data_IF_982483498268
#
_entry.id   IF_982483498268
#
_cell.length_a   1.000
_cell.length_b   1.000
_cell.length_c   1.000
_cell.angle_alpha   90.00
_cell.angle_beta   90.00
_cell.angle_gamma   90.00
#
_symmetry.space_group_name_H-M   'P 1'
#
loop_
_entity.id
_entity.type
_entity.pdbx_description
1 polymer ?
#
# COMPACT_ATOMS: atom_id res chain seq x y z
N UNK A 1 4.46 -6.52 -9.44
CA UNK A 1 5.40 -7.51 -8.68
C UNK A 1 5.75 -7.16 -7.72
N UNK A 2 5.35 -7.14 -6.23
CA UNK A 2 5.74 -6.78 -5.23
C UNK A 2 7.31 -6.99 -4.93
N UNK A 3 8.23 -5.81 -4.58
CA UNK A 3 9.57 -6.63 -4.34
C UNK A 3 9.93 -7.64 -3.49
N UNK A 4 9.32 -7.92 -2.69
CA UNK A 4 9.10 -9.16 -1.52
C UNK A 4 7.85 -9.89 -1.55
N UNK A 5 7.77 -10.18 -2.57
CA UNK A 5 6.54 -10.87 -2.66
C UNK A 5 7.28 -12.50 -2.55
N UNK A 6 8.38 -12.75 -2.95
CA UNK A 6 8.95 -14.13 -2.95
C UNK A 6 9.60 -14.81 -1.59
N UNK A 7 9.26 -13.20 -0.48
CA UNK A 7 9.94 -13.57 0.85
C UNK A 7 8.99 -13.85 1.53
N UNK A 8 7.77 -13.07 1.27
CA UNK A 8 6.38 -12.87 2.25
C UNK A 8 6.02 -14.31 2.01
N UNK A 9 5.69 -15.00 0.58
CA UNK A 9 5.18 -16.03 0.33
C UNK A 9 6.39 -17.62 1.23
N UNK A 10 7.94 -17.34 0.92
CA UNK A 10 8.52 -18.54 1.90
C UNK A 10 8.67 -17.90 3.46
N UNK A 11 8.45 -16.59 3.64
CA UNK A 11 7.72 -16.73 5.36
C UNK A 11 6.61 -17.10 6.02
N UNK A 12 5.39 -16.98 4.85
CA UNK A 12 4.24 -17.38 5.35
C UNK A 12 3.92 -19.04 5.40
N UNK A 13 4.77 -19.97 4.33
CA UNK A 13 4.44 -20.75 4.35
C UNK A 13 5.70 -21.23 5.72
N UNK A 14 6.43 -21.14 6.19
CA UNK A 14 7.19 -21.42 7.53
C UNK A 14 6.08 -20.69 8.22
N UNK A 15 5.94 -20.19 8.54
CA UNK A 15 4.58 -19.60 9.70
C UNK A 15 3.82 -20.47 9.84
N UNK A 16 2.93 -21.26 8.54
CA UNK A 16 1.91 -22.01 8.62
C UNK A 16 2.80 -23.57 9.07
N UNK A 17 3.84 -23.64 8.62
CA UNK A 17 4.45 -25.13 9.19
C UNK A 17 5.08 -25.07 10.87
N UNK A 18 5.06 -23.92 11.08
CA UNK A 18 5.53 -23.72 12.25
C UNK A 18 4.19 -23.58 13.34
N UNK A 19 3.49 -22.85 12.76
CA UNK A 19 2.12 -23.25 13.78
C UNK A 19 1.27 -24.57 13.84
N UNK A 20 1.65 -25.00 12.94
CA UNK A 20 0.85 -26.52 12.90
C UNK A 20 1.56 -27.17 14.12
N UNK A 21 2.77 -27.34 14.18
CA UNK A 21 3.88 -28.11 15.02
C UNK A 21 3.96 -27.10 16.15
N UNK A 22 3.24 -26.17 16.73
CA UNK A 22 3.90 -25.20 17.99
C UNK A 22 3.37 -25.47 19.30
N UNK A 23 3.07 -27.23 19.25
CA UNK A 23 3.06 -28.51 20.37
C UNK A 23 4.14 -28.85 20.62
N UNK A 24 4.96 -29.08 19.34
CA UNK A 24 6.63 -29.55 19.71
C UNK A 24 7.48 -28.49 20.00
N UNK A 25 8.39 -28.66 21.17
CA UNK A 25 9.29 -27.73 21.42
C UNK A 25 10.36 -28.19 20.03
N UNK A 26 10.34 -27.18 18.78
CA UNK A 26 11.28 -27.48 17.78
C UNK A 26 12.81 -26.67 17.80
N UNK A 27 13.48 -27.22 18.13
CA UNK A 27 14.84 -26.35 17.81
C UNK A 27 14.96 -26.48 16.43
N UNK A 28 15.49 -24.80 15.96
CA UNK A 28 15.68 -24.23 14.59
C UNK A 28 17.01 -24.35 14.41
N UNK A 29 17.38 -25.03 13.24
CA UNK A 29 18.81 -24.80 12.51
C UNK A 29 19.19 -23.38 12.48
N UNK A 30 20.67 -23.25 12.84
CA UNK A 30 21.20 -21.89 11.88
C UNK A 30 20.81 -21.53 10.61
N UNK A 31 20.90 -22.56 9.66
CA UNK A 31 20.61 -22.22 8.07
C UNK A 31 18.83 -21.60 8.17
N UNK A 32 18.24 -22.44 9.09
CA UNK A 32 16.50 -21.95 8.93
C UNK A 32 16.17 -20.53 9.09
N UNK A 33 17.16 -20.13 10.56
CA UNK A 33 16.81 -19.08 10.99
C UNK A 33 17.69 -17.73 10.67
N UNK A 34 18.74 -17.70 9.78
CA UNK A 34 18.81 -16.70 8.77
C UNK A 34 18.35 -16.55 8.13
N UNK A 35 17.50 -17.64 6.98
CA UNK A 35 16.59 -17.84 5.86
C UNK A 35 15.68 -16.54 6.82
N UNK A 36 14.55 -17.27 7.64
CA UNK A 36 13.69 -16.75 8.26
C UNK A 36 14.04 -14.99 8.47
N UNK A 37 15.12 -14.59 9.18
CA UNK A 37 15.40 -13.56 9.44
C UNK A 37 15.79 -12.27 8.30
N UNK A 38 16.08 -13.39 7.28
CA UNK A 38 16.47 -12.66 5.95
C UNK A 38 15.47 -12.03 5.08
N UNK A 39 14.46 -12.70 5.33
CA UNK A 39 13.09 -12.76 4.70
C UNK A 39 12.25 -11.48 5.57
N UNK A 40 12.21 -11.89 7.22
CA UNK A 40 11.86 -10.37 7.54
C UNK A 40 12.16 -9.35 7.29
N UNK A 41 13.84 -9.04 7.62
CA UNK A 41 14.28 -7.94 7.32
C UNK A 41 14.56 -7.18 5.28
N UNK A 42 14.09 -8.23 4.11
CA UNK A 42 13.87 -7.93 3.01
C UNK A 42 12.20 -7.46 2.88
N UNK A 43 11.21 -7.93 3.27
CA UNK A 43 10.11 -7.48 4.05
C UNK A 43 9.85 -5.85 4.54
N UNK A 44 10.78 -5.59 5.61
CA UNK A 44 10.49 -4.74 6.41
C UNK A 44 11.24 -3.21 5.57
N UNK A 45 12.43 -3.64 4.87
CA UNK A 45 12.45 -2.72 3.62
C UNK A 45 11.79 -2.46 2.42
N UNK A 46 10.72 -3.78 1.75
CA UNK A 46 10.09 -3.28 0.70
C UNK A 46 8.70 -2.36 0.54
N UNK A 47 8.20 -2.88 2.50
CA UNK A 47 6.76 -2.13 2.73
C UNK A 47 7.19 -0.76 3.64
N UNK A 48 8.73 -0.38 3.70
CA UNK A 48 8.53 0.68 4.10
C UNK A 48 8.24 1.97 3.56
N UNK A 49 7.84 2.54 2.86
CA UNK A 49 6.95 3.69 2.30
C UNK A 49 5.44 3.53 2.57
N UNK A 50 4.77 2.05 2.99
CA UNK A 50 3.37 1.69 2.92
C UNK A 50 3.39 1.80 4.42
N UNK A 51 3.94 0.58 5.26
CA UNK A 51 3.65 0.40 6.45
C UNK A 51 4.71 0.76 7.42
N UNK A 52 5.39 2.09 7.97
CA UNK A 52 6.66 2.08 8.43
C UNK A 52 6.48 1.52 9.82
N UNK A 53 5.12 1.93 10.17
CA UNK A 53 5.53 1.47 11.52
C UNK A 53 6.21 -0.29 11.84
N UNK A 54 5.42 -1.16 11.00
CA UNK A 54 5.56 -2.63 11.12
C UNK A 54 7.16 -2.56 9.82
N UNK A 55 7.49 -1.59 9.09
CA UNK A 55 8.96 -1.58 8.77
C UNK A 55 10.24 -1.59 9.85
N UNK A 56 9.35 -0.61 10.59
CA UNK A 56 10.79 -0.51 11.62
C UNK A 56 10.55 -1.30 12.90
N UNK A 57 9.30 -2.00 12.97
CA UNK A 57 8.78 -3.07 13.70
C UNK A 57 9.44 -4.80 13.65
N UNK A 58 9.60 -5.31 12.22
CA UNK A 58 9.89 -6.16 11.91
C UNK A 58 11.32 -6.48 11.71
N UNK A 59 11.99 -5.94 12.39
CA UNK A 59 13.75 -6.00 12.25
C UNK A 59 13.63 -6.52 13.84
N UNK A 60 12.92 -5.75 14.69
CA UNK A 60 13.45 -5.74 16.52
C UNK A 60 13.05 -7.15 15.93
N UNK A 61 11.94 -7.69 15.60
CA UNK A 61 10.78 -8.89 15.78
C UNK A 61 11.74 -9.81 15.34
N UNK A 62 12.93 -9.67 13.94
CA UNK A 62 13.79 -10.89 13.63
C UNK A 62 14.96 -10.88 14.66
N UNK A 63 15.02 -9.87 15.45
CA UNK A 63 16.29 -9.93 16.47
C UNK A 63 16.19 -11.04 17.60
N UNK A 64 15.25 -10.65 18.16
CA UNK A 64 14.42 -11.62 19.23
C UNK A 64 13.51 -13.35 19.33
N UNK A 65 13.62 -13.41 17.71
CA UNK A 65 12.56 -14.34 17.23
C UNK A 65 12.90 -15.63 17.78
N UNK A 66 14.05 -15.90 17.82
CA UNK A 66 14.99 -17.08 18.15
C UNK A 66 15.91 -16.74 19.19
N UNK A 67 16.34 -17.61 20.22
CA UNK A 67 16.88 -18.03 21.74
C UNK A 67 17.56 -18.45 21.50
N UNK A 68 18.52 -18.47 21.56
CA UNK A 68 19.92 -19.58 21.53
C UNK A 68 20.05 -20.59 22.55
N UNK A 69 19.83 -21.80 22.03
CA UNK A 69 20.00 -23.25 23.36
C UNK A 69 21.32 -23.76 23.58
N UNK A 70 22.46 -23.10 22.89
CA UNK A 70 23.56 -23.07 23.79
C UNK A 70 24.23 -24.71 23.01
N UNK A 71 23.35 -24.87 21.82
CA UNK A 71 24.13 -26.15 21.35
C UNK A 71 23.59 -26.10 19.73
N UNK A 72 23.98 -24.55 19.42
CA UNK A 72 24.03 -24.26 17.49
C UNK A 72 22.79 -24.45 17.34
N UNK A 73 21.70 -24.66 17.71
CA UNK A 73 20.10 -24.35 17.76
C UNK A 73 19.59 -23.21 18.45
N UNK A 74 18.30 -22.88 18.16
CA UNK A 74 17.58 -22.07 18.78
C UNK A 74 16.14 -22.24 19.37
N UNK A 75 15.41 -22.10 20.30
CA UNK A 75 13.85 -22.07 20.32
C UNK A 75 13.24 -21.03 19.52
N UNK A 76 11.86 -20.94 19.60
CA UNK A 76 11.14 -20.11 18.71
C UNK A 76 10.77 -19.23 20.38
N UNK A 77 11.32 -17.82 20.54
CA UNK A 77 10.05 -17.00 20.82
C UNK A 77 8.80 -16.50 20.45
N UNK A 78 7.97 -17.34 21.49
CA UNK A 78 6.33 -17.45 21.16
C UNK A 78 5.75 -15.93 20.99
N UNK A 79 6.28 -14.99 22.07
CA UNK A 79 5.44 -13.64 21.75
C UNK A 79 6.28 -12.84 20.49
N UNK A 80 7.21 -13.03 19.87
CA UNK A 80 7.38 -12.15 18.96
C UNK A 80 7.39 -12.97 17.37
N UNK A 81 7.09 -14.18 17.72
CA UNK A 81 6.09 -15.34 16.43
C UNK A 81 4.89 -14.64 16.98
N UNK A 82 4.40 -14.58 17.68
CA UNK A 82 2.45 -14.69 17.45
C UNK A 82 2.63 -12.78 16.98
N UNK A 83 3.19 -11.78 17.27
CA UNK A 83 3.46 -10.63 16.91
C UNK A 83 3.81 -10.06 15.01
N UNK A 84 4.16 -11.41 14.49
CA UNK A 84 4.94 -11.57 13.06
C UNK A 84 3.55 -11.98 12.63
N UNK A 85 2.79 -13.11 13.04
CA UNK A 85 1.85 -13.60 12.45
C UNK A 85 1.15 -12.72 12.18
N UNK A 86 0.50 -12.12 12.94
CA UNK A 86 -0.36 -10.42 13.00
C UNK A 86 0.03 -9.29 12.44
N UNK A 87 1.18 -9.13 12.46
CA UNK A 87 1.82 -8.35 10.77
C UNK A 87 2.11 -8.83 9.82
N UNK A 88 2.22 -10.31 9.82
CA UNK A 88 2.27 -10.79 8.18
C UNK A 88 0.79 -11.18 7.80
N UNK A 89 -0.03 -11.36 8.50
CA UNK A 89 -1.31 -11.59 8.06
C UNK A 89 -2.10 -10.31 7.42
N UNK A 90 -1.65 -8.78 8.42
CA UNK A 90 -2.49 -7.87 8.26
C UNK A 90 -1.75 -7.61 6.77
N UNK A 91 -0.77 -7.80 6.85
CA UNK A 91 0.47 -7.09 5.46
C UNK A 91 -0.67 -7.88 3.72
N UNK A 92 -0.84 -9.13 3.96
CA UNK A 92 -1.11 -9.89 3.33
C UNK A 92 -2.68 -9.81 2.70
N UNK A 93 -3.24 -9.21 3.91
CA UNK A 93 -5.02 -8.86 4.04
C UNK A 93 -5.20 -7.48 3.26
N UNK A 94 -4.39 -6.50 3.03
CA UNK A 94 -4.31 -5.41 2.26
C UNK A 94 -3.02 -5.24 0.93
N UNK A 95 -2.64 -6.55 0.36
CA UNK A 95 -2.13 -5.96 -0.91
C UNK A 95 -2.61 -5.44 -2.10
N UNK A 96 -4.16 -5.28 -1.72
CA UNK A 96 -4.74 -5.19 -3.01
C UNK A 96 -4.34 -2.90 -2.76
N UNK A 97 -4.16 -2.57 -1.12
CA UNK A 97 -4.76 -1.52 -0.82
C UNK A 97 -2.64 -0.53 -1.57
N UNK A 98 -1.59 -1.36 -1.13
CA UNK A 98 -0.52 -1.02 -1.62
C UNK A 98 -0.45 -0.66 -3.28
N UNK A 99 -0.90 -1.72 -4.10
CA UNK A 99 -0.88 -1.76 -5.38
C UNK A 99 -1.83 -0.22 -6.11
N UNK A 100 -3.18 -0.31 -5.16
CA UNK A 100 -4.17 0.73 -5.03
C UNK A 100 -3.67 2.21 -5.12
N UNK A 101 -2.69 2.20 -4.38
CA UNK A 101 -1.76 3.72 -3.95
C UNK A 101 -0.91 3.91 -4.86
N UNK A 102 -0.51 2.93 -5.81
CA UNK A 102 0.77 3.15 -6.37
C UNK A 102 -0.11 3.49 -8.02
N UNK A 103 -1.36 3.39 -8.13
CA UNK A 103 -2.10 3.62 -9.39
C UNK A 103 -2.65 5.24 -9.52
N UNK A 104 -2.68 5.25 -7.79
CA UNK A 104 -3.19 6.93 -7.75
C UNK A 104 -2.68 8.02 -8.06
N UNK A 105 -2.73 9.47 -8.07
CA UNK A 105 -2.39 10.40 -8.74
C UNK A 105 -1.60 11.16 -7.01
N UNK A 106 -0.09 11.23 -7.31
CA UNK A 106 0.93 11.42 -5.88
C UNK A 106 -0.01 12.65 -5.09
N UNK A 107 -0.50 13.85 -5.89
CA UNK A 107 -1.32 14.77 -5.26
C UNK A 107 -2.29 14.19 -3.87
N UNK A 108 -3.60 13.50 -4.93
CA UNK A 108 -4.01 12.49 -4.39
C UNK A 108 -3.41 11.73 -2.92
N UNK A 109 -2.97 10.72 -2.82
CA UNK A 109 -1.91 10.14 -2.03
C UNK A 109 -1.10 11.10 -1.02
N UNK A 110 -1.05 12.18 -1.17
CA UNK A 110 -0.21 12.62 -0.27
C UNK A 110 -1.14 13.47 0.48
N UNK A 111 -2.72 14.03 0.29
CA UNK A 111 -3.23 14.50 1.10
C UNK A 111 -4.01 13.10 2.06
N UNK A 112 -4.53 12.37 0.96
CA UNK A 112 -5.37 10.95 1.62
C UNK A 112 -4.73 9.91 2.74
N UNK A 113 -3.72 9.54 1.89
CA UNK A 113 -3.25 8.19 2.29
C UNK A 113 -3.08 8.05 3.39
N UNK A 114 -2.62 9.39 4.68
CA UNK A 114 -2.37 9.02 5.95
C UNK A 114 -3.29 9.00 6.83
N UNK A 115 -4.59 9.62 6.23
CA UNK A 115 -6.28 9.53 7.05
C UNK A 115 -6.33 8.20 6.92
N UNK A 116 -6.30 8.06 5.73
CA UNK A 116 -6.81 6.33 5.21
C UNK A 116 -6.43 5.15 6.18
N UNK A 117 -4.73 5.18 6.44
CA UNK A 117 -4.53 4.00 7.10
C UNK A 117 -4.90 4.37 8.29
N UNK A 118 -4.69 5.53 8.79
CA UNK A 118 -5.49 6.17 10.53
C UNK A 118 -6.75 5.54 10.84
N UNK A 119 -7.72 5.38 10.03
CA UNK A 119 -8.86 4.51 9.94
C UNK A 119 -9.84 5.70 9.58
N UNK A 120 -9.65 7.15 9.33
CA UNK A 120 -10.47 7.92 8.90
C UNK A 120 -10.93 8.09 7.19
N UNK A 121 -11.44 7.05 7.26
CA UNK A 121 -11.84 6.83 6.08
C UNK A 121 -12.41 8.11 4.77
N UNK A 122 -13.74 8.24 5.54
CA UNK A 122 -14.55 9.42 5.13
C UNK A 122 -13.79 11.07 4.59
N UNK A 123 -12.80 11.04 5.93
CA UNK A 123 -12.20 12.05 5.57
C UNK A 123 -11.30 12.12 4.57
N UNK A 124 -10.29 11.08 4.71
CA UNK A 124 -9.60 10.70 3.37
C UNK A 124 -10.42 10.96 2.26
N UNK A 125 -11.44 10.06 1.95
CA UNK A 125 -12.17 10.57 0.73
C UNK A 125 -12.79 11.96 0.67
N UNK A 126 -12.95 13.09 1.46
CA UNK A 126 -13.44 14.25 1.27
C UNK A 126 -12.36 14.92 0.54
N UNK A 127 -10.90 14.80 1.47
CA UNK A 127 -9.65 15.05 0.79
C UNK A 127 -9.29 14.83 -0.27
N UNK A 128 -9.21 13.86 -0.75
CA UNK A 128 -8.72 13.52 -2.22
C UNK A 128 -9.78 14.31 -3.12
N UNK A 129 -11.20 14.42 -3.00
CA UNK A 129 -12.13 14.73 -3.83
C UNK A 129 -12.05 16.37 -4.04
N UNK A 130 -11.70 17.06 -2.52
CA UNK A 130 -11.02 18.39 -2.64
C UNK A 130 -9.76 18.89 -3.32
N UNK A 131 -8.79 17.75 -3.46
CA UNK A 131 -7.51 17.82 -4.68
C UNK A 131 -7.76 18.05 -5.39
N UNK A 132 -8.99 16.97 -5.99
CA UNK A 132 -9.35 16.62 -7.70
C UNK A 132 -10.29 18.40 -8.09
N UNK A 133 -10.93 18.53 -7.14
CA UNK A 133 -11.60 19.76 -7.68
C UNK A 133 -10.59 21.28 -7.79
N UNK A 134 -9.67 21.16 -6.84
CA UNK A 134 -8.76 22.35 -6.88
C UNK A 134 -8.07 21.63 -8.32
N UNK A 135 -7.32 20.71 -8.65
CA UNK A 135 -6.54 19.99 -9.90
C UNK A 135 -7.64 20.49 -11.15
N UNK A 136 -8.98 20.46 -10.79
CA UNK A 136 -9.71 20.79 -12.05
C UNK A 136 -9.85 22.35 -12.73
N UNK A 137 -9.75 23.03 -11.44
CA UNK A 137 -9.89 25.00 -11.20
C UNK A 137 -8.52 25.17 -11.68
N UNK A 138 -7.44 24.72 -11.33
CA UNK A 138 -6.04 24.81 -11.72
C UNK A 138 -6.00 25.01 -13.37
N UNK A 139 -6.46 23.77 -13.72
CA UNK A 139 -6.21 22.99 -15.15
C UNK A 139 -7.54 24.29 -16.43
N UNK A 140 -8.63 24.94 -15.31
CA UNK A 140 -9.59 25.39 -16.45
C UNK A 140 -8.71 27.45 -16.48
N UNK A 141 -8.02 27.24 -15.20
CA UNK A 141 -7.05 28.86 -15.13
C UNK A 141 -5.93 28.69 -16.19
N UNK A 142 -5.90 27.49 -16.35
CA UNK A 142 -4.36 27.29 -17.69
C UNK A 142 -5.00 27.15 -18.77
N UNK A 143 -5.99 26.69 -19.15
CA UNK A 143 -6.59 26.93 -20.20
C UNK A 143 -7.37 27.60 -21.14
N UNK A 144 -8.11 28.41 -20.16
CA UNK A 144 -8.88 29.26 -20.29
C UNK A 144 -8.47 31.04 -19.08
N UNK A 145 -7.55 31.24 -19.73
CA UNK A 145 -6.45 32.32 -19.32
C UNK A 145 -7.04 33.60 -19.53
N UNK A 146 -7.90 34.35 -18.80
CA UNK A 146 -8.49 35.53 -18.42
C UNK A 146 -10.11 35.71 -18.45
N UNK A 147 -10.45 34.35 -18.06
CA UNK A 147 -11.96 33.58 -17.98
C UNK A 147 -12.03 33.53 -16.35
N UNK A 148 -13.14 33.80 -15.68
CA UNK A 148 -13.27 33.60 -14.37
C UNK A 148 -13.41 32.04 -14.09
N UNK A 149 -13.26 31.63 -13.06
CA UNK A 149 -13.31 30.35 -12.48
C UNK A 149 -14.53 30.46 -11.85
N UNK A 150 -15.84 29.06 -12.65
CA UNK A 150 -16.95 29.14 -12.06
C UNK A 150 -16.72 28.83 -10.46
N UNK A 151 -17.94 28.94 -9.99
CA UNK A 151 -18.04 28.67 -8.49
C UNK A 151 -18.49 27.24 -8.47
N UNK A 152 -19.08 26.64 -9.66
CA UNK A 152 -19.64 25.24 -9.23
C UNK A 152 -18.84 24.51 -10.00
N UNK A 153 -18.25 23.30 -9.01
CA UNK A 153 -17.55 22.39 -10.05
C UNK A 153 -18.00 21.86 -11.00
N UNK A 154 -19.21 22.01 -11.02
CA UNK A 154 -20.02 20.65 -12.25
C UNK A 154 -19.26 21.90 -13.17
N UNK A 155 -19.67 23.57 -13.61
CA UNK A 155 -19.86 24.29 -14.18
C UNK A 155 -18.18 24.23 -14.76
N UNK A 156 -17.10 23.88 -14.22
CA UNK A 156 -15.68 23.68 -14.39
C UNK A 156 -15.27 22.06 -15.16
N UNK A 157 -16.06 21.40 -14.99
CA UNK A 157 -16.01 20.29 -15.75
C UNK A 157 -16.92 20.64 -16.61
N UNK A 158 -18.18 20.89 -16.72
CA UNK A 158 -18.71 21.38 -18.15
C UNK A 158 -17.98 22.01 -19.34
N UNK A 159 -17.40 23.34 -18.78
CA UNK A 159 -16.19 23.70 -19.84
C UNK A 159 -15.23 22.98 -19.91
N UNK A 160 -14.44 22.15 -19.06
CA UNK A 160 -13.30 21.14 -19.68
C UNK A 160 -13.60 20.35 -20.20
N UNK A 161 -14.80 19.77 -20.33
CA UNK A 161 -15.04 18.21 -21.45
C UNK A 161 -15.73 18.14 -22.44
N UNK A 162 -17.03 19.16 -21.85
CA UNK A 162 -17.99 19.42 -23.28
C UNK A 162 -17.40 19.29 -24.67
N UNK A 163 -18.02 19.01 -25.35
CA UNK A 163 -17.72 18.87 -27.44
C UNK A 163 -16.35 20.21 -27.62
N UNK A 164 -16.51 21.31 -27.43
CA UNK A 164 -15.66 22.07 -27.37
C UNK A 164 -14.90 22.59 -25.97
N UNK A 165 -14.77 21.42 -25.23
CA UNK A 165 -13.80 21.36 -23.98
C UNK A 165 -12.20 21.46 -24.50
N UNK A 166 -11.66 21.57 -23.63
CA UNK A 166 -9.99 21.21 -23.80
C UNK A 166 -9.39 20.05 -23.88
N UNK A 167 -10.34 18.93 -22.66
CA UNK A 167 -10.27 18.13 -22.80
C UNK A 167 -10.87 16.84 -23.44
N UNK A 168 -10.36 16.19 -24.21
CA UNK A 168 -11.03 15.32 -25.51
C UNK A 168 -10.65 13.81 -25.44
N UNK A 169 -11.11 13.14 -24.21
CA UNK A 169 -11.17 11.37 -23.76
C UNK A 169 -11.58 11.00 -25.03
N UNK A 170 -11.67 11.33 -25.80
CA UNK A 170 -12.14 10.51 -27.31
C UNK A 170 -12.02 11.10 -28.73
N UNK A 171 -11.90 10.48 -29.55
CA UNK A 171 -11.93 11.00 -30.93
C UNK A 171 -13.13 10.80 -31.73
N UNK A 172 -14.25 12.26 -31.24
CA UNK A 172 -15.30 12.31 -31.88
C UNK A 172 -15.67 12.93 -33.40
N UNK A 173 -14.14 12.30 -34.46
CA UNK A 173 -14.32 12.41 -35.68
C UNK A 173 -15.32 10.88 -36.19
N UNK A 174 -14.84 9.99 -35.17
CA UNK A 174 -15.13 8.58 -35.49
C UNK A 174 -16.48 8.12 -34.37
N UNK A 175 -17.24 6.94 -35.15
CA UNK A 175 -18.63 6.52 -34.90
C UNK A 175 -18.30 5.83 -33.60
N UNK A 176 -17.34 5.05 -33.11
CA UNK A 176 -16.83 4.62 -32.16
C UNK A 176 -16.71 5.79 -31.11
N UNK A 177 -16.09 6.98 -31.26
CA UNK A 177 -16.19 8.01 -30.40
C UNK A 177 -17.10 8.67 -30.58
N UNK A 178 -18.32 8.81 -30.99
CA UNK A 178 -19.37 9.50 -30.33
C UNK A 178 -20.64 8.22 -29.67
N UNK A 179 -20.25 7.03 -29.49
CA UNK A 179 -20.70 6.27 -28.66
C UNK A 179 -20.85 6.42 -27.00
N UNK A 180 -19.29 6.92 -26.73
CA UNK A 180 -18.66 7.25 -25.67
C UNK A 180 -18.86 8.57 -24.79
N UNK A 181 -20.38 9.51 -25.55
CA UNK A 181 -20.58 10.53 -24.75
C UNK A 181 -21.43 10.13 -23.52
#
# INVERSE_FOLDING_TARGET
KLPYENELYELRKWIDNTNATLNMQFLHTPPEIQSVCQWIRAIATGIQSDYPFYAATLPRIADILFQSSGMGAAFLNIAAFGELVVIIRHIEAEPVVVQFWSEIHPRIVNVSRGLYVDGHCSTAAEKAVKEVESRLREKFAELKPGIAIPSKIGDVIGALVSENGAFKFCDTTTTSGRDYR
#
